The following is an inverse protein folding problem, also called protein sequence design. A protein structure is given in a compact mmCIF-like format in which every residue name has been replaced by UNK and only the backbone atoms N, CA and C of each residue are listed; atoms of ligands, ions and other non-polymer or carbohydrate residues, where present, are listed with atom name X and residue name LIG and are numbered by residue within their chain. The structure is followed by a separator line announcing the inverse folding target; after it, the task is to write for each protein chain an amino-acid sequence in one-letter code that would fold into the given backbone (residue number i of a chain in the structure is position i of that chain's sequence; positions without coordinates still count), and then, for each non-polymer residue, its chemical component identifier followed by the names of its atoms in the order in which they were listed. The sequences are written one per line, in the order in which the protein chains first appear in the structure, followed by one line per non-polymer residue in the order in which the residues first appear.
data_IF_290994389302
#
_entry.id   IF_290994389302
#
_cell.length_a   1.000
_cell.length_b   1.000
_cell.length_c   1.000
_cell.angle_alpha   90.00
_cell.angle_beta   90.00
_cell.angle_gamma   90.00
#
_symmetry.space_group_name_H-M   'P 1'
#
loop_
_entity.id
_entity.type
_entity.pdbx_description
1 polymer ?
#
# COMPACT_ATOMS: atom_id res chain seq x y z
N UNK A 1 6.66 2.04 -19.32
CA UNK A 1 6.22 2.48 -18.04
C UNK A 1 6.70 2.45 -17.24
N UNK A 2 6.79 3.57 -16.09
CA UNK A 2 7.51 4.06 -15.31
C UNK A 2 6.78 3.59 -13.96
N UNK A 3 7.90 2.79 -13.27
CA UNK A 3 7.36 2.03 -11.95
C UNK A 3 6.38 2.64 -11.02
N UNK A 4 6.41 4.03 -10.41
CA UNK A 4 5.21 4.80 -10.14
C UNK A 4 4.12 4.85 -10.16
N UNK A 5 3.61 4.61 -11.82
CA UNK A 5 2.70 4.88 -12.62
C UNK A 5 2.00 3.19 -12.13
N UNK A 6 2.74 2.53 -11.83
CA UNK A 6 1.82 0.74 -11.56
C UNK A 6 1.57 0.73 -10.43
N UNK A 7 1.65 0.73 -8.95
CA UNK A 7 1.00 1.08 -7.81
C UNK A 7 -0.40 1.88 -7.92
N UNK A 8 -0.26 3.04 -8.33
CA UNK A 8 -1.38 4.15 -8.47
C UNK A 8 -2.19 3.34 -9.97
N UNK A 9 -1.92 2.67 -10.71
CA UNK A 9 -2.64 2.31 -11.87
C UNK A 9 -3.77 1.12 -10.88
N UNK A 10 -2.64 0.14 -10.31
CA UNK A 10 -3.47 -1.22 -9.47
C UNK A 10 -4.15 -0.54 -8.30
N UNK A 11 -4.20 0.48 -7.82
CA UNK A 11 -4.93 1.19 -6.72
C UNK A 11 -6.02 2.13 -7.16
N UNK A 12 -5.69 2.26 -8.45
CA UNK A 12 -7.43 3.09 -8.94
C UNK A 12 -8.03 2.00 -9.73
N UNK A 13 -7.12 0.27 -10.30
CA UNK A 13 -8.64 -0.57 -10.89
C UNK A 13 -8.81 -0.94 -9.51
N UNK A 14 -8.71 -1.29 -8.78
CA UNK A 14 -9.22 -2.00 -7.49
C UNK A 14 -10.33 -0.89 -6.93
N UNK A 15 -10.30 0.13 -6.67
CA UNK A 15 -11.27 1.35 -5.93
C UNK A 15 -12.61 1.09 -6.77
N UNK A 16 -11.73 1.78 -7.87
CA UNK A 16 -12.95 1.96 -9.08
C UNK A 16 -13.89 0.49 -9.31
N UNK A 17 -13.32 -0.46 -9.25
CA UNK A 17 -13.81 -1.59 -9.55
C UNK A 17 -15.04 -2.11 -8.37
N UNK A 18 -14.68 -1.60 -7.30
CA UNK A 18 -15.51 -1.65 -6.59
C UNK A 18 -16.68 -0.53 -5.98
N UNK A 19 -16.88 0.49 -7.29
CA UNK A 19 -17.62 1.42 -7.19
C UNK A 19 -17.64 2.44 -6.28
N UNK A 20 -16.13 2.68 -5.85
CA UNK A 20 -16.04 3.48 -4.86
C UNK A 20 -15.82 5.01 -5.23
N UNK A 21 -16.10 6.11 -4.70
CA UNK A 21 -15.64 7.62 -5.20
C UNK A 21 -14.05 7.85 -5.81
N UNK A 22 -14.50 8.25 -7.19
CA UNK A 22 -13.04 8.45 -7.36
C UNK A 22 -12.68 9.64 -6.75
N UNK A 23 -13.19 10.54 -6.43
CA UNK A 23 -12.43 11.78 -6.02
C UNK A 23 -11.59 11.42 -4.90
N UNK A 24 -11.87 10.52 -3.96
CA UNK A 24 -11.21 10.05 -3.10
C UNK A 24 -9.94 9.35 -3.57
N UNK A 25 -9.55 8.90 -4.47
CA UNK A 25 -8.21 8.45 -4.65
C UNK A 25 -7.11 9.80 -5.10
N UNK A 26 -7.48 10.97 -4.79
CA UNK A 26 -6.89 12.00 -5.35
C UNK A 26 -5.72 12.37 -3.53
N UNK A 27 -6.74 12.06 -2.99
CA UNK A 27 -6.04 11.84 -1.04
C UNK A 27 -4.92 11.04 -0.99
N UNK A 28 -5.14 9.49 -2.16
CA UNK A 28 -4.02 8.65 -1.69
C UNK A 28 -2.55 9.18 -2.76
N UNK A 29 -1.61 9.20 -2.03
CA UNK A 29 -0.01 9.58 -2.41
C UNK A 29 1.02 8.40 -2.39
N UNK A 30 1.84 8.17 -3.75
CA UNK A 30 2.26 7.02 -3.34
C UNK A 30 3.80 7.56 -4.11
N UNK A 31 5.00 7.57 -2.87
CA UNK A 31 6.54 7.90 -2.82
C UNK A 31 6.87 6.75 -3.43
N UNK A 32 8.51 7.16 -4.44
CA UNK A 32 9.44 6.27 -4.38
C UNK A 32 9.51 5.10 -5.56
N UNK A 33 10.12 4.39 -6.07
CA UNK A 33 10.07 3.11 -6.82
C UNK A 33 9.95 2.21 -6.02
N UNK A 34 8.71 1.41 -5.81
CA UNK A 34 8.30 0.34 -5.29
C UNK A 34 9.37 -1.43 -5.46
N UNK A 35 10.01 -1.46 -6.17
CA UNK A 35 10.79 -2.28 -6.57
C UNK A 35 12.02 -2.67 -6.59
N UNK A 36 12.40 -2.01 -5.15
CA UNK A 36 14.03 -2.34 -5.42
C UNK A 36 14.74 -2.91 -4.28
N UNK A 37 13.34 -3.22 -3.80
CA UNK A 37 14.43 -3.63 -2.07
C UNK A 37 14.38 -5.19 -1.53
N UNK A 38 13.32 -6.18 -2.39
CA UNK A 38 13.33 -7.54 -2.53
C UNK A 38 13.43 -8.14 -3.97
N UNK A 39 14.33 -9.54 -4.06
CA UNK A 39 14.46 -10.22 -4.76
C UNK A 39 13.11 -11.31 -5.15
N UNK A 40 11.86 -10.96 -5.90
CA UNK A 40 10.54 -11.48 -6.04
C UNK A 40 10.53 -11.60 -7.77
N UNK A 41 10.17 -12.75 -8.07
CA UNK A 41 9.44 -13.27 -9.72
C UNK A 41 8.21 -12.07 -9.65
N UNK A 42 7.53 -11.95 -8.79
CA UNK A 42 6.36 -11.09 -8.96
C UNK A 42 6.67 -9.87 -8.09
N UNK A 43 5.86 -8.47 -8.65
CA UNK A 43 5.46 -7.30 -8.35
C UNK A 43 5.20 -6.60 -7.17
N UNK A 44 6.11 -7.95 -5.87
CA UNK A 44 5.47 -7.59 -4.48
C UNK A 44 5.62 -5.97 -3.77
N UNK A 45 6.90 -5.47 -4.69
CA UNK A 45 6.37 -3.76 -4.07
C UNK A 45 5.28 -2.95 -4.24
N UNK A 46 4.47 -3.47 -5.36
CA UNK A 46 3.43 -3.17 -6.18
C UNK A 46 2.07 -3.22 -5.49
N UNK A 47 2.40 -4.63 -4.95
CA UNK A 47 1.08 -5.17 -4.03
C UNK A 47 1.26 -4.28 -3.15
N UNK A 48 2.45 -4.18 -2.27
CA UNK A 48 2.39 -3.83 -0.58
C UNK A 48 1.87 -2.60 -0.97
N UNK A 49 2.35 -1.71 -1.56
CA UNK A 49 2.37 -0.37 -1.53
C UNK A 49 0.99 -0.15 -2.30
N UNK A 50 -0.09 -0.46 -3.14
CA UNK A 50 -1.12 -0.25 -3.25
C UNK A 50 -2.24 -0.78 -2.42
N UNK A 51 -1.50 -2.50 -1.69
CA UNK A 51 -2.90 -2.49 -0.92
C UNK A 51 -2.83 -1.55 0.79
N UNK A 52 -1.37 -1.90 1.26
CA UNK A 52 -1.45 -0.78 2.33
C UNK A 52 -2.46 0.93 2.24
N UNK A 53 -1.99 1.18 0.37
CA UNK A 53 -2.43 2.30 0.53
C UNK A 53 -3.93 2.29 0.18
N UNK A 54 -4.49 1.28 -0.49
CA UNK A 54 -5.75 1.23 -0.30
C UNK A 54 -6.79 1.03 1.41
N UNK A 55 -6.12 0.61 1.97
CA UNK A 55 -6.55 0.31 3.77
C UNK A 55 -6.63 1.31 4.43
N UNK A 56 -5.73 2.07 3.65
CA UNK A 56 -5.41 3.28 4.61
C UNK A 56 -6.47 4.82 4.07
N UNK A 57 -6.40 4.41 2.60
CA UNK A 57 -7.14 5.17 1.95
C UNK A 57 -9.17 4.98 2.26
N UNK A 58 -9.11 3.52 2.77
CA UNK A 58 -10.53 3.33 2.79
C UNK A 58 -11.36 3.71 4.56
N UNK A 59 -9.84 3.77 5.35
CA UNK A 59 -9.77 3.91 6.85
C UNK A 59 -10.46 6.03 6.58
N UNK A 60 -9.50 6.42 5.69
CA UNK A 60 -9.33 7.44 5.59
C UNK A 60 -11.28 8.46 5.49
N UNK A 61 -11.58 7.10 4.61
CA UNK A 61 -12.65 7.59 3.96
C UNK A 61 -14.14 7.57 4.78
N UNK A 62 -13.65 6.16 5.35
CA UNK A 62 -14.98 5.83 6.62
C UNK A 62 -14.85 6.93 7.27
N UNK A 63 -13.65 7.34 7.66
CA UNK A 63 -13.62 8.71 9.01
C UNK A 63 -14.38 9.74 8.50
N UNK A 64 -13.91 10.10 7.15
CA UNK A 64 -14.61 11.29 6.51
C UNK A 64 -16.37 11.26 6.48
N UNK A 65 -16.76 10.00 6.10
CA UNK A 65 -18.16 9.91 6.22
C UNK A 65 -18.67 9.65 7.46
N UNK A 66 -17.84 9.40 8.73
CA UNK A 66 -18.45 9.82 9.91
C UNK A 66 -17.98 10.98 10.71
N UNK A 67 -17.26 11.65 10.27
CA UNK A 67 -17.21 13.11 10.68
C UNK A 67 -16.77 14.74 10.13
N UNK A 68 -17.12 13.92 8.52
CA UNK A 68 -16.53 14.98 7.81
C UNK A 68 -15.06 15.96 7.49
N UNK A 69 -14.40 15.14 7.64
CA UNK A 69 -12.85 15.15 8.23
C UNK A 69 -12.03 14.35 6.82
N UNK A 70 -11.57 15.28 6.15
CA UNK A 70 -11.13 14.21 5.06
C UNK A 70 -9.25 14.31 5.20
N UNK A 71 -8.87 13.62 5.03
CA UNK A 71 -7.12 13.18 5.25
C UNK A 71 -6.37 12.68 4.26
N UNK A 72 -5.22 13.01 3.85
CA UNK A 72 -4.29 12.35 2.85
C UNK A 72 -3.75 11.35 3.52
N UNK A 73 -3.51 10.09 2.35
CA UNK A 73 -2.89 9.13 2.85
C UNK A 73 -1.13 8.85 2.51
N UNK A 74 -0.36 8.71 2.69
CA UNK A 74 0.67 8.98 2.02
C UNK A 74 1.16 7.35 2.13
N UNK A 75 2.13 6.84 1.53
CA UNK A 75 2.40 5.36 1.33
C UNK A 75 4.10 5.24 0.89
N UNK A 76 4.92 5.28 1.36
CA UNK A 76 6.50 5.25 0.76
C UNK A 76 6.49 3.50 0.49
N UNK A 77 7.29 3.51 -0.87
CA UNK A 77 7.48 1.90 -1.43
C UNK A 77 8.22 1.02 -0.96
N UNK A 78 9.56 1.93 0.37
CA UNK A 78 10.74 1.15 1.02
C UNK A 78 9.83 0.40 2.13
N UNK A 79 8.72 1.32 2.88
CA UNK A 79 8.20 1.06 4.19
C UNK A 79 7.45 -0.09 3.46
N UNK A 80 6.59 0.27 2.09
CA UNK A 80 5.38 -0.68 2.21
C UNK A 80 5.90 -2.79 2.08
N UNK A 81 6.85 -2.29 1.14
CA UNK A 81 7.48 -3.79 0.63
C UNK A 81 8.26 -4.66 2.02
N UNK A 82 8.84 -3.41 3.02
CA UNK A 82 9.75 -4.42 4.34
C UNK A 82 8.39 -4.80 4.96
N UNK A 83 7.08 -4.04 5.01
CA UNK A 83 6.00 -4.84 6.14
C UNK A 83 5.32 -5.89 5.30
N UNK A 84 5.61 -6.15 4.25
CA UNK A 84 5.55 -7.30 3.44
C UNK A 84 6.09 -8.51 3.52
N UNK A 85 7.15 -8.56 3.78
CA UNK A 85 8.09 -9.14 4.24
C UNK A 85 8.87 -9.02 5.89
N UNK A 86 8.31 -9.19 6.84
CA UNK A 86 7.74 -8.30 8.14
C UNK A 86 8.45 -10.20 8.31
N UNK A 87 8.06 -11.29 8.09
CA UNK A 87 8.41 -12.46 8.16
C UNK A 87 9.90 -12.76 8.50
N UNK A 88 10.31 -12.55 7.87
CA UNK A 88 11.90 -12.81 7.41
C UNK A 88 12.88 -11.90 8.44
N UNK A 89 11.88 -11.32 9.64
CA UNK A 89 12.36 -10.73 10.68
C UNK A 89 11.84 -10.47 11.78
N UNK A 90 10.68 -11.40 12.12
CA UNK A 90 9.78 -12.30 13.30
C UNK A 90 10.56 -13.27 14.02
N UNK A 91 10.27 -12.80 15.01
CA UNK A 91 11.42 -13.61 16.28
C UNK A 91 9.94 -14.45 17.69
N UNK A 92 10.43 -15.48 17.62
CA UNK A 92 8.95 -16.33 18.89
C UNK A 92 10.13 -16.28 20.05
N UNK A 93 10.01 -15.79 21.03
CA UNK A 93 10.60 -16.00 22.66
C UNK A 93 12.12 -15.44 22.13
N UNK A 94 12.69 -14.25 20.90
CA UNK A 94 13.93 -14.10 20.91
C UNK A 94 14.80 -14.67 19.97
N UNK A 95 14.04 -15.85 19.27
CA UNK A 95 14.82 -16.47 18.36
C UNK A 95 13.98 -16.77 16.81
N UNK A 96 14.67 -16.64 15.79
CA UNK A 96 14.42 -16.83 14.51
C UNK A 96 13.47 -18.38 14.77
N UNK A 97 12.43 -18.17 13.84
CA UNK A 97 11.45 -19.36 13.27
C UNK A 97 12.87 -20.17 12.24
N UNK A 98 12.75 -21.49 13.08
CA UNK A 98 13.11 -22.18 11.77
C UNK A 98 12.25 -22.77 10.48
N UNK A 99 12.35 -22.67 9.53
CA UNK A 99 12.05 -22.85 8.33
C UNK A 99 11.91 -24.01 7.77
#
# INVERSE_FOLDING_TARGET
MTVLAAAKDAANDIWLSLALPECALSRLKFSSDPNSVINSSFRLGVAAQASIGLAGLSAAHFYALRTGVEQDVAVDARHAILQFHSEAWYTVDGHLPEG
#
